data_IF_870283568730
#
_entry.id   IF_870283568730
#
_cell.length_a   1.000
_cell.length_b   1.000
_cell.length_c   1.000
_cell.angle_alpha   90.00
_cell.angle_beta   90.00
_cell.angle_gamma   90.00
#
_symmetry.space_group_name_H-M   'P 1'
#
loop_
_entity.id
_entity.type
_entity.pdbx_description
1 polymer ?
#
# COMPACT_ATOMS: atom_id res chain seq x y z
N UNK A 1 4.15 -7.19 -5.53
CA UNK A 1 2.62 -7.59 -5.66
C UNK A 1 1.81 -6.23 -5.82
N UNK A 2 0.71 -7.20 -7.16
CA UNK A 2 0.33 -5.36 -7.47
C UNK A 2 -1.38 -5.55 -6.41
N UNK A 3 -1.75 -4.40 -6.59
CA UNK A 3 -2.42 -3.97 -5.48
C UNK A 3 -3.94 -3.91 -6.39
N UNK A 4 -3.88 -4.61 -7.49
CA UNK A 4 -5.31 -4.43 -8.33
C UNK A 4 -5.34 -5.49 -8.34
N UNK A 5 -4.50 -6.59 -9.12
CA UNK A 5 -4.69 -7.81 -9.29
C UNK A 5 -4.40 -9.03 -8.54
N UNK A 6 -3.60 -8.39 -7.47
CA UNK A 6 -3.00 -9.47 -6.60
C UNK A 6 -1.88 -10.79 -6.75
N UNK A 7 -1.40 -10.62 -7.76
CA UNK A 7 -0.36 -11.33 -8.55
C UNK A 7 0.57 -10.58 -8.36
N UNK A 8 1.82 -11.56 -7.67
CA UNK A 8 2.93 -11.25 -7.25
C UNK A 8 4.46 -11.21 -8.95
N UNK A 9 5.04 -10.10 -8.80
CA UNK A 9 5.55 -9.62 -10.08
C UNK A 9 7.26 -9.36 -9.78
N UNK A 10 8.37 -9.26 -10.25
CA UNK A 10 9.10 -8.90 -9.92
C UNK A 10 9.24 -7.41 -9.65
N UNK A 11 10.78 -6.54 -9.30
CA UNK A 11 10.42 -5.64 -8.63
C UNK A 11 10.28 -4.69 -10.01
N UNK A 12 11.40 -5.16 -10.62
CA UNK A 12 11.33 -4.05 -12.39
C UNK A 12 10.18 -4.39 -13.21
N UNK A 13 9.05 -5.26 -13.22
CA UNK A 13 7.85 -5.12 -13.43
C UNK A 13 6.50 -4.39 -12.76
N UNK A 14 7.27 -4.12 -11.71
CA UNK A 14 6.21 -2.98 -10.78
C UNK A 14 6.82 -1.87 -11.12
N UNK A 15 5.10 -0.28 -10.58
CA UNK A 15 5.37 0.87 -11.11
C UNK A 15 4.66 1.06 -10.05
N UNK A 16 5.01 2.62 -9.84
CA UNK A 16 4.25 3.22 -8.74
C UNK A 16 3.26 3.91 -9.26
N UNK A 17 1.77 3.27 -8.69
CA UNK A 17 0.78 4.13 -9.62
C UNK A 17 -0.63 4.93 -7.95
N UNK A 18 -0.80 5.72 -9.00
CA UNK A 18 -1.44 7.02 -7.98
C UNK A 18 -3.11 6.68 -8.19
N UNK A 19 -3.56 6.02 -7.09
CA UNK A 19 -5.29 6.00 -6.52
C UNK A 19 -5.67 7.02 -7.64
N UNK A 20 -5.77 8.08 -7.07
CA UNK A 20 -6.41 9.57 -8.08
C UNK A 20 -5.44 10.38 -8.80
N UNK A 21 -5.22 9.60 -10.40
CA UNK A 21 -4.65 10.86 -10.96
C UNK A 21 -4.50 11.54 -10.54
N UNK A 22 -2.59 11.99 -10.96
CA UNK A 22 -2.27 13.30 -10.74
C UNK A 22 -2.71 14.75 -11.54
N UNK A 23 -3.23 13.83 -12.72
CA UNK A 23 -3.89 14.91 -13.95
C UNK A 23 -5.43 15.33 -13.16
N UNK A 24 -5.65 14.57 -12.81
CA UNK A 24 -6.81 14.93 -11.85
C UNK A 24 -7.24 15.40 -10.24
N UNK A 25 -5.92 16.00 -10.08
CA UNK A 25 -6.11 16.80 -8.84
C UNK A 25 -5.55 15.92 -8.12
N UNK A 26 -4.97 14.64 -8.28
CA UNK A 26 -4.31 13.50 -7.07
C UNK A 26 -3.05 14.41 -6.72
N UNK A 27 -3.08 13.68 -5.42
CA UNK A 27 -1.95 14.33 -4.63
C UNK A 27 -0.29 13.45 -5.14
N UNK A 28 0.82 14.08 -5.07
CA UNK A 28 1.74 12.87 -4.94
C UNK A 28 2.31 12.33 -3.38
N UNK A 29 1.17 11.80 -2.80
CA UNK A 29 1.86 11.37 -1.23
C UNK A 29 1.56 9.47 -1.38
N UNK A 30 1.78 9.27 0.00
CA UNK A 30 1.75 7.19 0.49
C UNK A 30 0.13 7.27 0.28
N UNK A 31 -0.48 8.34 0.88
CA UNK A 31 -1.79 7.89 1.15
C UNK A 31 -2.89 7.68 -0.65
N UNK A 32 -2.00 8.01 -1.49
CA UNK A 32 -2.71 7.97 -2.99
C UNK A 32 -1.72 7.08 -3.64
N UNK A 33 -0.54 6.44 -2.97
CA UNK A 33 0.06 5.59 -4.33
C UNK A 33 0.23 4.36 -3.46
N UNK A 34 -0.17 3.25 -5.00
CA UNK A 34 0.19 2.09 -4.83
C UNK A 34 1.50 1.31 -5.59
N UNK A 35 1.33 0.15 -5.19
CA UNK A 35 2.11 -0.86 -6.70
C UNK A 35 1.52 -1.65 -7.46
N UNK A 36 1.36 -0.98 -8.71
CA UNK A 36 1.10 -1.44 -9.38
C UNK A 36 1.97 -2.46 -10.65
N UNK A 37 1.04 -3.57 -11.30
CA UNK A 37 1.97 -4.19 -12.16
C UNK A 37 1.69 -2.81 -14.01
N UNK A 38 2.73 -3.61 -15.02
CA UNK A 38 2.17 -2.67 -16.22
C UNK A 38 0.73 -2.78 -16.84
N UNK A 39 0.19 -3.77 -16.76
CA UNK A 39 -0.43 -4.35 -17.42
C UNK A 39 -1.93 -3.68 -16.65
N UNK A 40 -1.97 -3.80 -15.51
CA UNK A 40 -3.14 -2.71 -14.44
C UNK A 40 -3.11 -1.60 -14.39
N UNK A 41 -1.37 -0.75 -14.13
CA UNK A 41 -1.48 0.49 -14.24
C UNK A 41 -1.86 1.24 -16.11
N UNK A 42 -1.77 0.14 -16.80
CA UNK A 42 -2.03 0.36 -18.23
C UNK A 42 -3.28 0.88 -18.38
N UNK A 43 -4.32 -0.40 -17.92
CA UNK A 43 -5.83 -0.39 -17.67
C UNK A 43 -6.65 0.58 -17.22
N UNK A 44 -5.90 1.17 -15.92
CA UNK A 44 -6.15 2.07 -15.24
C UNK A 44 -6.24 3.39 -16.13
N UNK A 45 -4.76 3.82 -16.50
CA UNK A 45 -4.24 4.55 -17.44
C UNK A 45 -4.62 6.23 -16.13
N UNK A 46 -5.37 7.26 -17.10
CA UNK A 46 -5.82 8.50 -16.51
C UNK A 46 -6.87 8.24 -15.71
N UNK A 47 -7.39 7.22 -15.12
CA UNK A 47 -8.64 6.81 -14.50
C UNK A 47 -8.38 6.44 -12.81
N UNK A 48 -9.52 6.74 -11.81
CA UNK A 48 -10.02 6.33 -10.85
C UNK A 48 -9.86 4.70 -10.94
N UNK A 49 -9.66 3.74 -9.79
CA UNK A 49 -9.98 2.43 -10.02
C UNK A 49 -11.31 1.97 -10.23
N UNK A 50 -11.76 2.94 -9.87
CA UNK A 50 -13.47 2.66 -9.72
C UNK A 50 -14.30 2.92 -11.59
N UNK A 51 -13.79 4.37 -11.71
CA UNK A 51 -13.95 4.44 -13.49
C UNK A 51 -13.00 3.24 -14.13
N UNK A 52 -11.87 2.77 -14.02
CA UNK A 52 -11.20 1.66 -14.44
C UNK A 52 -12.32 0.11 -14.30
N UNK A 53 -13.31 -0.04 -13.60
CA UNK A 53 -13.98 -1.42 -13.17
C UNK A 53 -12.82 -1.92 -12.40
N UNK A 54 -12.00 -1.11 -11.43
CA UNK A 54 -10.54 -2.20 -11.00
C UNK A 54 -11.07 -1.85 -9.40
N UNK A 55 -10.61 -3.29 -8.69
CA UNK A 55 -10.82 -3.03 -7.06
C UNK A 55 -9.35 -2.41 -6.84
N UNK A 56 -9.44 -2.18 -5.70
CA UNK A 56 -8.17 -1.76 -4.43
C UNK A 56 -7.57 -3.09 -3.67
N UNK A 57 -6.81 -3.86 -3.52
CA UNK A 57 -6.76 -4.80 -2.43
C UNK A 57 -6.38 -4.64 -1.34
N UNK A 58 -6.10 -3.09 -1.04
CA UNK A 58 -5.62 -2.52 0.19
C UNK A 58 -5.64 -1.47 0.33
N UNK A 59 -6.05 -0.72 1.03
CA UNK A 59 -6.31 0.99 1.28
C UNK A 59 -4.69 1.48 1.41
N UNK A 60 -4.00 2.13 0.92
CA UNK A 60 -2.48 2.91 0.81
C UNK A 60 -2.99 3.51 2.28
N UNK A 61 -1.80 3.60 3.10
CA UNK A 61 -1.76 4.86 4.34
C UNK A 61 -0.44 4.82 4.92
N UNK A 62 -0.03 6.00 5.41
CA UNK A 62 1.12 6.37 6.03
C UNK A 62 1.61 5.65 7.37
N UNK A 63 2.31 4.86 7.33
CA UNK A 63 2.84 4.23 8.85
C UNK A 63 3.13 5.24 9.97
N UNK A 64 2.79 5.50 11.41
CA UNK A 64 3.78 5.56 11.56
C UNK A 64 5.71 5.02 12.34
N UNK A 65 6.06 6.22 12.62
CA UNK A 65 7.33 5.67 13.03
C UNK A 65 8.15 4.22 13.55
N UNK A 66 6.90 3.52 14.54
CA UNK A 66 6.42 2.23 15.35
C UNK A 66 6.23 1.04 13.90
N UNK A 67 4.95 1.69 13.17
CA UNK A 67 4.54 0.55 12.17
C UNK A 67 5.43 0.65 10.97
N UNK A 68 6.44 1.85 10.77
CA UNK A 68 6.91 1.43 9.83
C UNK A 68 8.64 0.44 9.90
N UNK A 69 8.64 0.30 11.38
CA UNK A 69 9.83 -0.50 11.42
C UNK A 69 9.20 -2.10 11.81
N UNK A 70 7.73 -1.88 11.99
CA UNK A 70 7.31 -3.54 12.42
C UNK A 70 7.46 -3.97 10.63
N UNK A 71 7.20 -2.41 9.79
CA UNK A 71 6.73 -3.50 8.20
C UNK A 71 8.05 -3.35 7.55
N UNK A 72 9.30 -3.27 8.05
CA UNK A 72 10.44 -3.42 7.49
C UNK A 72 11.01 -4.77 7.88
N UNK A 73 10.20 -5.44 8.34
CA UNK A 73 10.71 -7.00 9.12
C UNK A 73 11.71 -7.49 8.96
N UNK A 74 12.66 -6.34 9.70
CA UNK A 74 13.91 -6.46 9.91
C UNK A 74 13.70 -8.17 10.63
N UNK A 75 15.19 -8.44 11.29
CA UNK A 75 15.19 -9.75 12.24
C UNK A 75 15.14 -8.53 13.88
N UNK A 76 13.71 -8.22 13.93
CA UNK A 76 14.10 -7.85 15.36
C UNK A 76 13.37 -8.86 16.06
N UNK A 77 13.85 -8.95 17.09
CA UNK A 77 13.57 -10.12 18.15
C UNK A 77 11.93 -10.15 18.48
N UNK A 78 11.48 -11.27 18.86
CA UNK A 78 9.74 -11.19 19.35
C UNK A 78 9.36 -10.15 19.94
N UNK A 79 10.32 -10.02 21.42
CA UNK A 79 9.51 -9.15 22.45
C UNK A 79 9.82 -7.62 21.73
N UNK A 80 10.62 -7.59 20.89
CA UNK A 80 10.99 -6.21 20.29
C UNK A 80 9.70 -5.57 19.59
N UNK A 81 9.10 -6.60 18.84
CA UNK A 81 8.03 -6.56 18.02
C UNK A 81 6.65 -6.32 18.90
N UNK A 82 6.62 -7.09 19.81
CA UNK A 82 5.25 -6.75 20.95
C UNK A 82 5.52 -5.18 21.29
N UNK A 83 6.77 -5.02 22.02
CA UNK A 83 6.79 -3.36 22.32
C UNK A 83 6.46 -2.32 20.88
N UNK A 84 6.81 -2.42 19.32
CA UNK A 84 6.59 -1.79 18.96
C UNK A 84 5.00 -1.58 18.19
N UNK A 85 4.23 -2.89 18.59
CA UNK A 85 2.72 -3.33 17.92
C UNK A 85 2.35 -2.31 19.28
N UNK A 86 2.73 -2.44 20.75
CA UNK A 86 2.20 -1.57 21.55
C UNK A 86 2.08 0.36 21.20
N UNK A 87 3.38 0.73 20.79
CA UNK A 87 3.23 1.99 20.16
C UNK A 87 2.41 2.35 18.97
N UNK A 88 1.26 1.44 18.75
CA UNK A 88 0.37 1.17 17.11
C UNK A 88 -0.47 2.57 17.76
N UNK A 89 -0.98 3.51 16.45
CA UNK A 89 -2.55 3.71 17.14
C UNK A 89 -3.62 3.02 17.41
N UNK A 90 -4.39 3.35 18.10
CA UNK A 90 -5.79 2.29 18.00
C UNK A 90 -6.20 2.17 16.91
N UNK A 91 -6.26 3.35 15.91
CA UNK A 91 -6.95 3.43 14.45
C UNK A 91 -6.14 2.98 13.28
N UNK A 92 -4.88 1.93 13.71
CA UNK A 92 -3.89 1.27 12.63
C UNK A 92 -4.86 0.34 11.80
N UNK A 93 -4.60 0.24 10.90
CA UNK A 93 -5.13 -0.44 10.16
C UNK A 93 -4.15 -1.91 9.91
N UNK A 94 -3.08 -1.95 10.56
CA UNK A 94 -2.41 -3.14 11.14
C UNK A 94 -3.12 -4.02 11.79
N UNK A 95 -3.67 -3.74 12.64
CA UNK A 95 -4.41 -4.78 13.67
C UNK A 95 -5.78 -5.50 13.28
N UNK A 96 -5.67 -5.10 11.70
CA UNK A 96 -7.27 -6.06 11.20
C UNK A 96 -6.10 -6.86 9.66
N UNK A 97 -5.18 -7.42 9.92
CA UNK A 97 -4.57 -7.50 8.81
C UNK A 97 -3.54 -9.02 9.85
N UNK A 98 -4.13 -9.10 11.22
CA UNK A 98 -3.48 -10.35 11.26
C UNK A 98 -5.13 -11.96 12.35
N UNK A 99 -6.13 -11.03 11.02
CA UNK A 99 -6.83 -12.21 11.92
C UNK A 99 -7.09 -13.48 10.71
#
# INVERSE_FOLDING_TARGET
>A
LCLYCGESHLATHLSRDHVTPLSRGGRDEWTNSVTACKRCNNRKAGRTPEEAGMTLLAIPFVPNHAEYIYLKGRRVLADQMEFLKAHFPRTSPLYSRNS
#
